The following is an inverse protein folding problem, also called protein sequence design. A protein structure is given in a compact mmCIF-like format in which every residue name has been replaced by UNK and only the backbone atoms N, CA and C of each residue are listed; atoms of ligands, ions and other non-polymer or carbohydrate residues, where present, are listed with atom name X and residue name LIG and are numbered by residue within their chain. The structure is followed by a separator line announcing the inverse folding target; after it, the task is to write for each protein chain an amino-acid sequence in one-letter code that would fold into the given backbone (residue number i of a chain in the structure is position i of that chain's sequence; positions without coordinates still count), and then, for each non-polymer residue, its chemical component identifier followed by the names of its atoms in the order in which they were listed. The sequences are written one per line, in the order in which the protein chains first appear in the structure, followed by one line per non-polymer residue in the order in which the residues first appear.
data_IF_221375702687
#
_entry.id   IF_221375702687
#
_cell.length_a   1.000
_cell.length_b   1.000
_cell.length_c   1.000
_cell.angle_alpha   90.00
_cell.angle_beta   90.00
_cell.angle_gamma   90.00
#
_symmetry.space_group_name_H-M   'P 1'
#
loop_
_entity.id
_entity.type
_entity.pdbx_description
1 polymer ?
#
# COMPACT_ATOMS: atom_id res chain seq x y z
N UNK A 1 -7.67 24.63 12.36
CA UNK A 1 -8.87 25.12 11.17
C UNK A 1 -9.67 24.16 9.84
N UNK A 2 -9.00 23.17 9.91
CA UNK A 2 -9.88 21.55 9.21
C UNK A 2 -11.02 21.26 9.76
N UNK A 3 -10.40 21.29 11.13
CA UNK A 3 -11.29 20.26 12.24
C UNK A 3 -12.67 21.23 12.01
N UNK A 4 -12.95 22.41 12.03
CA UNK A 4 -14.04 23.05 12.25
C UNK A 4 -14.69 23.09 10.85
N UNK A 5 -14.50 22.51 9.55
CA UNK A 5 -15.32 22.38 8.18
C UNK A 5 -16.01 20.68 8.57
N UNK A 6 -15.17 19.82 8.81
CA UNK A 6 -16.05 18.31 9.03
C UNK A 6 -16.66 18.79 10.33
N UNK A 7 -16.81 19.80 11.74
CA UNK A 7 -17.66 19.52 12.57
C UNK A 7 -18.54 20.16 12.17
N UNK A 8 -18.62 21.41 11.02
CA UNK A 8 -19.75 22.12 10.55
C UNK A 8 -21.07 21.29 10.07
N UNK A 9 -20.38 20.07 9.42
CA UNK A 9 -21.00 19.14 8.41
C UNK A 9 -21.50 18.10 9.18
N UNK A 10 -20.90 17.42 10.61
CA UNK A 10 -21.82 16.47 11.54
C UNK A 10 -22.94 17.53 11.79
N UNK A 11 -22.15 18.46 12.20
CA UNK A 11 -23.64 19.56 12.96
C UNK A 11 -24.56 20.25 12.63
N UNK A 12 -24.71 20.07 10.76
CA UNK A 12 -25.52 20.73 10.16
C UNK A 12 -27.16 19.35 9.60
N UNK A 13 -26.19 17.92 9.89
CA UNK A 13 -27.03 17.44 9.27
C UNK A 13 -27.93 16.48 10.29
N UNK A 14 -28.07 16.68 11.71
CA UNK A 14 -28.67 16.62 13.06
C UNK A 14 -30.18 16.47 12.21
N UNK A 15 -30.79 17.11 11.66
CA UNK A 15 -31.91 18.16 11.47
C UNK A 15 -32.61 18.52 10.24
N UNK A 16 -32.51 16.92 9.64
CA UNK A 16 -34.02 17.02 8.58
C UNK A 16 -33.85 15.57 8.03
N UNK A 17 -35.22 14.79 8.38
CA UNK A 17 -35.68 14.04 8.20
C UNK A 17 -36.52 14.07 6.58
N UNK A 18 -35.53 13.52 5.50
CA UNK A 18 -36.51 13.03 4.44
C UNK A 18 -36.04 11.83 3.63
N UNK A 19 -37.07 10.81 3.36
CA UNK A 19 -36.67 9.48 2.99
C UNK A 19 -36.58 8.35 2.02
N UNK A 20 -35.52 9.34 1.16
CA UNK A 20 -35.23 8.84 -0.18
C UNK A 20 -33.90 8.28 -0.49
N UNK A 21 -32.58 8.84 0.16
CA UNK A 21 -31.49 8.64 -0.39
C UNK A 21 -31.05 7.10 0.33
N UNK A 22 -31.35 6.64 1.90
CA UNK A 22 -31.45 5.23 1.92
C UNK A 22 -31.28 4.46 1.16
N UNK A 23 -32.51 4.37 0.54
CA UNK A 23 -32.45 3.81 -0.49
C UNK A 23 -31.54 3.21 -2.02
N UNK A 24 -30.81 4.09 -2.20
CA UNK A 24 -29.88 3.72 -3.18
C UNK A 24 -28.68 2.83 -2.88
N UNK A 25 -28.09 3.51 -1.69
CA UNK A 25 -27.33 2.73 -0.42
C UNK A 25 -27.39 1.46 -0.64
N UNK A 26 -28.28 1.02 -0.26
CA UNK A 26 -28.78 -0.15 0.24
C UNK A 26 -28.41 -1.12 -0.74
N UNK A 27 -29.45 -0.74 -2.02
CA UNK A 27 -28.86 -1.62 -3.14
C UNK A 27 -27.86 -1.34 -3.95
N UNK A 28 -26.62 -1.34 -3.69
CA UNK A 28 -25.33 -0.92 -4.14
C UNK A 28 -24.78 -1.99 -3.40
N UNK A 29 -25.01 -1.97 -2.22
CA UNK A 29 -24.49 -3.21 -1.23
C UNK A 29 -24.80 -4.77 -0.98
N UNK A 30 -26.24 -4.31 -1.65
CA UNK A 30 -26.75 -5.51 -1.78
C UNK A 30 -26.60 -6.73 -2.94
N UNK A 31 -26.29 -6.22 -4.00
CA UNK A 31 -25.63 -6.47 -5.48
C UNK A 31 -24.17 -6.77 -5.18
N UNK A 32 -23.43 -6.57 -4.32
CA UNK A 32 -22.18 -7.33 -3.86
C UNK A 32 -22.10 -8.36 -2.99
N UNK A 33 -22.87 -8.45 -2.53
CA UNK A 33 -23.25 -9.25 -1.65
C UNK A 33 -24.21 -10.57 -2.01
N UNK A 34 -24.77 -10.20 -3.19
CA UNK A 34 -24.81 -11.72 -3.63
C UNK A 34 -23.89 -12.72 -4.63
N UNK A 35 -23.12 -11.09 -5.10
CA UNK A 35 -21.77 -12.42 -5.75
C UNK A 35 -21.19 -12.71 -4.48
N UNK A 36 -20.91 -12.80 -3.56
CA UNK A 36 -20.10 -13.52 -2.90
C UNK A 36 -20.89 -14.89 -1.98
N UNK A 37 -21.96 -14.64 -2.91
CA UNK A 37 -23.05 -16.20 -1.62
C UNK A 37 -23.24 -17.12 -2.55
N UNK A 38 -22.10 -17.17 -4.33
CA UNK A 38 -22.56 -18.16 -5.10
C UNK A 38 -21.50 -19.33 -4.93
N UNK A 39 -20.54 -19.04 -4.16
CA UNK A 39 -19.73 -20.18 -4.50
C UNK A 39 -20.07 -21.54 -3.11
N UNK A 40 -20.87 -20.95 -2.35
CA UNK A 40 -20.84 -21.84 -1.20
C UNK A 40 -22.13 -22.82 -0.54
N UNK A 41 -22.75 -22.94 -1.71
CA UNK A 41 -24.05 -23.76 -1.78
C UNK A 41 -23.36 -25.10 -3.07
N UNK A 42 -22.20 -26.38 -2.66
CA UNK A 42 -22.48 -27.21 -3.10
C UNK A 42 -21.87 -28.40 -2.25
N UNK A 43 -22.05 -28.33 -0.67
CA UNK A 43 -21.71 -29.88 0.07
C UNK A 43 -22.47 -29.94 1.48
N UNK A 44 -23.99 -30.14 0.89
CA UNK A 44 -24.61 -30.26 2.16
C UNK A 44 -25.71 -31.76 1.59
N UNK A 45 -25.49 -32.64 0.74
CA UNK A 45 -26.24 -33.73 0.58
C UNK A 45 -25.21 -34.83 0.18
N UNK A 46 -25.27 -35.57 1.23
CA UNK A 46 -24.94 -37.35 1.34
C UNK A 46 -24.33 -37.34 3.02
N UNK A 47 -25.43 -37.16 3.71
CA UNK A 47 -25.49 -37.74 4.99
C UNK A 47 -27.14 -38.49 5.37
N UNK A 48 -27.20 -39.39 4.96
CA UNK A 48 -28.46 -40.63 5.12
C UNK A 48 -27.86 -41.82 4.57
N UNK A 49 -27.00 -42.58 4.53
CA UNK A 49 -27.38 -43.88 4.26
C UNK A 49 -26.02 -44.94 5.27
N UNK A 50 -27.01 -46.00 5.63
CA UNK A 50 -25.87 -47.15 6.44
C UNK A 50 -25.37 -46.99 7.53
N UNK A 51 -26.41 -46.78 8.47
CA UNK A 51 -26.21 -47.50 9.20
C UNK A 51 -26.79 -49.40 9.68
N UNK A 52 -26.28 -49.98 10.19
CA UNK A 52 -26.31 -51.37 10.29
C UNK A 52 -25.32 -52.58 9.22
N UNK A 53 -24.37 -52.95 9.97
CA UNK A 53 -23.59 -54.40 10.16
C UNK A 53 -22.61 -54.31 10.88
N UNK A 54 -23.04 -55.49 11.64
CA UNK A 54 -21.71 -55.57 13.16
C UNK A 54 -21.01 -56.22 12.59
N UNK A 55 -19.99 -55.75 13.60
CA UNK A 55 -19.04 -57.64 13.98
C UNK A 55 -17.36 -57.61 13.46
N UNK A 56 -16.69 -56.83 14.78
CA UNK A 56 -15.21 -57.84 14.65
C UNK A 56 -14.19 -57.54 13.92
N UNK A 57 -13.10 -56.97 14.01
CA UNK A 57 -11.48 -57.07 14.62
C UNK A 57 -10.97 -55.90 15.02
N UNK A 58 -10.88 -55.81 16.41
CA UNK A 58 -9.71 -54.59 16.49
C UNK A 58 -8.38 -55.49 16.18
N UNK A 59 -7.84 -54.59 15.28
CA UNK A 59 -6.20 -54.63 15.58
C UNK A 59 -5.75 -53.26 15.59
N UNK A 60 -4.86 -53.07 16.28
CA UNK A 60 -4.56 -51.66 16.99
C UNK A 60 -3.42 -51.55 15.77
N UNK A 61 -3.90 -50.39 14.82
CA UNK A 61 -2.59 -50.30 13.96
C UNK A 61 -2.39 -48.54 14.80
N UNK A 62 -1.25 -48.70 14.96
CA UNK A 62 -0.17 -47.49 15.30
C UNK A 62 -0.30 -46.45 14.35
N UNK A 63 -0.93 -45.47 14.34
CA UNK A 63 -1.07 -44.43 13.31
C UNK A 63 0.05 -43.99 13.48
N UNK A 64 1.23 -44.29 13.28
CA UNK A 64 2.55 -43.21 12.82
C UNK A 64 1.94 -41.87 12.84
N UNK A 65 2.07 -40.92 13.89
CA UNK A 65 1.85 -39.28 13.06
C UNK A 65 3.50 -38.94 12.49
N UNK A 66 3.52 -38.98 10.55
CA UNK A 66 4.03 -38.54 10.81
C UNK A 66 4.23 -37.49 10.45
N UNK A 67 4.94 -36.55 11.42
CA UNK A 67 5.60 -35.12 11.36
C UNK A 67 5.69 -35.18 10.21
N UNK A 68 4.72 -33.78 9.11
CA UNK A 68 5.36 -33.62 8.14
C UNK A 68 5.98 -32.48 7.99
N UNK A 69 7.94 -33.50 8.11
CA UNK A 69 8.98 -32.46 7.77
C UNK A 69 8.72 -31.07 7.16
N UNK A 70 8.82 -29.65 8.16
CA UNK A 70 7.83 -28.74 7.90
C UNK A 70 9.00 -28.23 6.60
N UNK A 71 8.86 -28.05 5.35
CA UNK A 71 9.64 -27.93 4.41
C UNK A 71 10.33 -26.92 4.51
N UNK A 72 11.76 -26.94 4.77
CA UNK A 72 12.55 -25.69 5.01
C UNK A 72 12.34 -24.45 4.08
N UNK A 73 11.89 -23.43 4.58
CA UNK A 73 11.82 -22.24 3.93
C UNK A 73 13.47 -22.05 3.68
N UNK A 74 13.89 -21.46 2.21
CA UNK A 74 15.05 -21.38 1.82
C UNK A 74 14.97 -19.70 1.43
N UNK A 75 13.89 -18.85 0.84
CA UNK A 75 14.51 -17.73 0.85
C UNK A 75 13.05 -17.36 1.05
N UNK A 76 13.88 -16.18 2.01
CA UNK A 76 12.24 -15.11 3.15
C UNK A 76 11.94 -13.65 1.93
N UNK A 77 10.67 -13.69 1.55
CA UNK A 77 10.52 -12.20 0.90
C UNK A 77 9.90 -11.33 2.32
N UNK A 78 10.93 -10.29 2.81
CA UNK A 78 10.38 -9.66 3.82
C UNK A 78 9.49 -8.05 3.22
N UNK A 79 8.51 -8.23 3.06
CA UNK A 79 7.17 -7.10 2.67
C UNK A 79 7.54 -5.97 3.58
N UNK A 80 8.37 -4.80 3.21
CA UNK A 80 8.24 -3.64 4.29
C UNK A 80 7.40 -2.62 3.72
N UNK A 81 6.63 -2.22 4.61
CA UNK A 81 5.38 -1.28 4.68
C UNK A 81 4.85 -0.43 5.64
N UNK A 82 4.64 0.45 5.98
CA UNK A 82 4.32 1.58 6.81
C UNK A 82 2.97 0.58 7.95
N UNK A 83 2.15 -0.19 6.89
CA UNK A 83 0.98 -0.73 7.64
C UNK A 83 -0.22 0.24 7.80
N UNK A 84 -0.96 -0.49 8.70
CA UNK A 84 -2.27 0.23 8.66
C UNK A 84 -3.06 -0.58 9.68
N UNK A 85 -4.03 0.21 10.37
CA UNK A 85 -4.84 -0.19 11.64
C UNK A 85 -6.00 -1.04 10.87
N UNK A 86 -5.64 -2.84 11.55
CA UNK A 86 -6.39 -3.62 10.90
C UNK A 86 -7.77 -3.54 10.82
N UNK A 87 -8.45 -3.04 12.41
CA UNK A 87 -9.75 -2.65 12.99
C UNK A 87 -9.59 -1.16 13.90
N UNK A 88 -10.47 -0.72 13.72
CA UNK A 88 -10.99 0.81 14.67
C UNK A 88 -9.99 0.52 15.82
N UNK A 89 -9.98 -0.76 17.01
CA UNK A 89 -9.32 -0.65 18.08
C UNK A 89 -8.09 -1.11 17.72
N UNK A 90 -7.50 -1.00 16.47
CA UNK A 90 -5.89 -0.86 16.06
C UNK A 90 -5.17 0.55 15.99
N UNK A 91 -6.25 1.57 15.90
CA UNK A 91 -6.11 3.00 15.17
C UNK A 91 -5.08 3.75 16.71
N UNK A 92 -5.28 3.63 17.84
CA UNK A 92 -4.27 4.56 18.87
C UNK A 92 -2.93 3.89 18.90
N UNK A 93 -3.03 1.97 19.07
CA UNK A 93 -2.18 1.89 18.94
C UNK A 93 -1.10 2.17 17.46
N UNK A 94 -0.98 2.06 16.53
CA UNK A 94 -1.07 2.35 15.58
C UNK A 94 -0.53 3.84 15.11
N UNK A 95 -1.03 4.94 15.90
CA UNK A 95 -0.99 6.11 15.72
C UNK A 95 -0.01 6.47 16.82
N UNK A 96 0.13 5.66 18.19
CA UNK A 96 1.00 5.95 19.29
C UNK A 96 2.42 5.50 18.63
N UNK A 97 3.03 4.56 17.80
CA UNK A 97 4.01 4.19 17.03
C UNK A 97 4.31 5.06 16.40
N UNK A 98 3.52 5.51 15.21
CA UNK A 98 4.23 6.33 13.87
C UNK A 98 4.27 7.83 14.74
N UNK A 99 3.97 8.39 16.30
CA UNK A 99 3.80 9.25 16.23
C UNK A 99 5.35 9.30 17.31
N UNK A 100 5.25 8.29 17.96
CA UNK A 100 7.18 7.98 18.42
C UNK A 100 7.87 7.53 17.83
N UNK A 101 7.81 7.69 16.35
CA UNK A 101 9.44 7.45 15.33
C UNK A 101 9.58 8.70 15.12
N UNK A 102 10.73 8.65 15.68
CA UNK A 102 11.57 9.99 15.78
C UNK A 102 12.47 10.26 13.83
N UNK A 103 12.39 8.73 13.25
CA UNK A 103 12.47 9.16 11.44
C UNK A 103 11.70 9.89 11.01
N UNK A 104 10.55 9.95 11.58
CA UNK A 104 9.30 10.65 10.61
C UNK A 104 9.32 12.03 11.64
N UNK A 105 8.63 12.06 13.18
CA UNK A 105 8.49 13.27 13.63
C UNK A 105 9.69 13.54 14.32
N UNK A 106 10.24 15.06 14.39
CA UNK A 106 11.14 15.05 15.81
C UNK A 106 10.03 16.00 16.85
N UNK A 107 9.97 15.35 17.90
CA UNK A 107 9.13 16.10 18.80
C UNK A 107 10.00 16.64 20.08
N UNK A 108 9.69 17.48 20.47
CA UNK A 108 9.82 17.43 22.20
C UNK A 108 9.33 16.81 23.07
N UNK A 109 10.34 15.98 23.78
CA UNK A 109 9.84 14.93 25.00
C UNK A 109 8.85 13.77 24.13
N UNK A 110 9.84 13.39 23.01
CA UNK A 110 8.35 12.87 22.15
C UNK A 110 7.87 11.13 22.99
N UNK A 111 8.58 10.70 23.65
CA UNK A 111 8.01 9.43 24.44
C UNK A 111 6.80 10.02 25.57
N UNK A 112 6.64 11.21 25.68
CA UNK A 112 5.03 11.44 26.36
C UNK A 112 4.46 12.32 25.07
N UNK A 113 4.78 13.04 24.37
CA UNK A 113 3.92 13.88 23.37
C UNK A 113 3.34 12.79 22.44
N UNK A 114 3.95 11.97 21.75
CA UNK A 114 3.74 11.08 21.01
C UNK A 114 2.49 10.22 21.37
N UNK A 115 2.08 9.20 22.45
CA UNK A 115 1.26 8.85 23.12
C UNK A 115 -0.24 10.14 23.25
N UNK A 116 0.55 11.28 23.61
CA UNK A 116 -0.69 11.86 23.81
C UNK A 116 -1.53 12.93 22.75
N UNK A 117 -0.76 12.66 21.94
CA UNK A 117 -1.40 13.53 20.10
C UNK A 117 -1.69 12.19 19.54
N UNK A 118 -1.19 10.80 19.85
CA UNK A 118 -1.97 9.80 19.00
C UNK A 118 -3.17 9.51 19.55
N UNK A 119 -3.51 9.77 21.18
CA UNK A 119 -4.68 9.64 21.76
C UNK A 119 -5.61 10.60 21.47
N UNK A 120 -4.87 11.99 21.26
CA UNK A 120 -6.17 12.86 21.02
C UNK A 120 -6.44 12.85 19.41
N UNK A 121 -5.86 12.10 18.20
CA UNK A 121 -5.72 12.00 16.93
C UNK A 121 -6.63 10.86 16.72
N UNK A 122 -6.62 9.79 17.73
CA UNK A 122 -7.74 8.71 17.18
C UNK A 122 -9.04 8.54 16.92
N UNK A 123 -9.81 9.46 17.92
CA UNK A 123 -10.92 9.56 17.53
C UNK A 123 -11.24 10.21 16.27
N UNK A 124 -10.50 11.07 16.07
CA UNK A 124 -11.23 11.51 14.79
C UNK A 124 -10.24 10.61 13.27
N UNK A 125 -9.38 9.97 13.75
CA UNK A 125 -8.78 8.83 12.82
C UNK A 125 -10.06 7.53 12.68
N UNK A 126 -10.44 7.20 13.31
CA UNK A 126 -11.10 5.93 14.23
C UNK A 126 -12.57 5.98 13.28
N UNK A 127 -12.97 7.51 13.07
CA UNK A 127 -14.18 7.54 12.00
C UNK A 127 -13.47 7.78 10.60
N UNK A 128 -12.71 8.23 9.69
CA UNK A 128 -11.93 7.98 8.81
C UNK A 128 -11.98 6.63 8.44
N UNK A 129 -11.51 5.45 9.30
CA UNK A 129 -11.45 4.52 9.28
C UNK A 129 -13.03 3.78 9.38
N UNK A 130 -14.23 4.04 10.09
CA UNK A 130 -15.30 3.50 9.62
C UNK A 130 -15.59 4.22 8.85
N UNK A 131 -15.47 5.14 8.35
CA UNK A 131 -16.45 5.62 6.99
C UNK A 131 -15.83 4.45 5.27
N UNK A 132 -14.90 3.79 5.65
CA UNK A 132 -13.79 3.12 4.36
C UNK A 132 -14.26 1.75 5.10
N UNK A 133 -15.19 0.96 5.92
CA UNK A 133 -15.28 -0.46 6.39
C UNK A 133 -14.75 -0.81 7.17
N UNK A 134 -14.35 0.10 8.28
CA UNK A 134 -13.77 -0.35 9.53
C UNK A 134 -12.14 -0.68 9.69
N UNK A 135 -11.43 -0.19 9.04
CA UNK A 135 -9.89 -0.63 8.89
C UNK A 135 -9.29 -0.87 7.65
N UNK A 136 -7.70 -0.49 7.81
CA UNK A 136 -7.59 -0.30 6.47
C UNK A 136 -6.79 -2.12 5.99
N UNK A 137 -7.14 -1.79 4.62
CA UNK A 137 -7.23 -3.39 3.32
C UNK A 137 -5.78 -3.83 3.52
N UNK A 138 -4.59 -3.37 3.85
CA UNK A 138 -3.27 -3.08 3.44
C UNK A 138 -2.96 -4.66 4.09
N UNK A 139 -3.14 -5.10 5.45
CA UNK A 139 -2.62 -6.12 5.57
C UNK A 139 -2.99 -7.57 4.68
N UNK A 140 -4.26 -7.26 4.04
CA UNK A 140 -4.87 -7.97 3.50
C UNK A 140 -4.53 -8.52 2.22
N UNK A 141 -3.92 -6.96 1.63
CA UNK A 141 -3.76 -7.03 0.10
C UNK A 141 -1.86 -7.45 -0.02
N UNK A 142 -1.08 -7.27 1.03
CA UNK A 142 0.14 -7.51 1.42
C UNK A 142 0.22 -8.85 1.48
N UNK A 143 -0.69 -9.49 2.17
CA UNK A 143 -0.38 -10.98 2.24
C UNK A 143 -0.99 -11.48 1.17
N UNK A 144 -1.77 -11.32 0.11
CA UNK A 144 -2.52 -11.89 -1.02
C UNK A 144 -1.36 -11.48 -2.05
N UNK A 145 -0.74 -10.39 -2.07
CA UNK A 145 0.00 -10.43 -2.89
C UNK A 145 1.61 -11.19 -2.62
N UNK A 146 1.71 -10.81 -1.16
CA UNK A 146 2.80 -12.20 -0.97
C UNK A 146 2.69 -13.36 -1.55
N UNK A 147 1.75 -14.04 -1.25
CA UNK A 147 1.55 -15.44 -1.30
C UNK A 147 1.56 -15.79 -3.01
N UNK A 148 1.13 -14.63 -3.93
CA UNK A 148 1.04 -14.84 -5.00
C UNK A 148 2.60 -14.75 -5.73
N UNK A 149 3.13 -13.56 -5.42
CA UNK A 149 4.59 -14.02 -5.81
C UNK A 149 5.07 -14.99 -5.21
N UNK A 150 4.94 -15.48 -4.21
CA UNK A 150 5.95 -16.67 -3.61
C UNK A 150 5.40 -17.59 -4.50
N UNK A 151 4.83 -18.14 -4.76
CA UNK A 151 3.86 -19.37 -5.64
C UNK A 151 4.40 -18.86 -7.14
N UNK A 152 4.15 -18.17 -7.79
CA UNK A 152 5.40 -17.50 -8.91
C UNK A 152 6.59 -17.56 -8.73
N UNK A 153 7.64 -17.18 -7.68
CA UNK A 153 8.48 -17.29 -7.32
C UNK A 153 9.41 -18.77 -7.56
N UNK A 154 8.43 -19.90 -6.54
CA UNK A 154 8.54 -21.49 -6.53
C UNK A 154 8.82 -21.76 -7.85
N UNK A 155 8.07 -21.30 -9.14
CA UNK A 155 8.16 -22.07 -10.23
C UNK A 155 9.12 -21.39 -10.92
N UNK A 156 9.60 -20.03 -11.13
CA UNK A 156 10.38 -19.59 -11.94
C UNK A 156 11.88 -19.31 -11.26
N UNK A 157 12.19 -19.68 -9.98
CA UNK A 157 13.02 -19.93 -9.68
C UNK A 157 13.60 -20.78 -8.35
N UNK A 158 12.97 -22.00 -8.97
CA UNK A 158 13.48 -23.23 -7.96
C UNK A 158 14.65 -23.42 -7.15
N UNK A 159 15.92 -22.80 -7.38
CA UNK A 159 17.01 -23.10 -6.92
C UNK A 159 17.24 -22.21 -5.62
N UNK A 160 16.13 -21.31 -5.34
CA UNK A 160 15.84 -20.27 -4.32
C UNK A 160 14.62 -20.84 -3.71
N UNK A 161 14.08 -21.39 -4.02
CA UNK A 161 12.35 -22.26 -3.27
C UNK A 161 12.85 -23.15 -2.11
N UNK A 162 12.23 -23.40 -1.65
CA UNK A 162 10.90 -22.54 -1.18
C UNK A 162 10.69 -21.21 -0.63
N UNK A 163 10.13 -20.25 -1.47
CA UNK A 163 9.70 -18.89 -0.81
C UNK A 163 8.58 -19.14 0.05
N UNK A 164 8.87 -17.86 0.90
CA UNK A 164 8.12 -17.63 1.72
C UNK A 164 7.60 -16.02 2.06
N UNK A 165 6.24 -15.29 2.30
CA UNK A 165 7.04 -13.84 2.42
C UNK A 165 6.25 -13.55 3.88
N UNK A 166 7.24 -12.51 3.98
CA UNK A 166 6.78 -12.43 5.86
C UNK A 166 6.10 -10.61 5.81
N UNK A 167 5.45 -10.31 6.44
CA UNK A 167 4.58 -8.82 6.54
C UNK A 167 6.08 -8.25 7.45
N UNK A 168 6.73 -7.33 7.13
CA UNK A 168 7.27 -6.31 8.22
C UNK A 168 6.22 -4.86 8.11
N UNK A 169 5.49 -4.40 9.00
CA UNK A 169 4.98 -3.24 8.95
C UNK A 169 5.50 -2.52 9.98
N UNK A 170 5.45 -1.54 10.15
CA UNK A 170 6.25 0.21 10.57
C UNK A 170 5.55 0.01 12.06
N UNK A 171 4.06 0.36 11.85
CA UNK A 171 3.42 0.99 13.15
C UNK A 171 2.07 0.07 13.30
N UNK A 172 1.91 -1.09 12.52
CA UNK A 172 0.98 -1.87 12.62
C UNK A 172 1.68 -3.58 12.75
N UNK A 173 0.86 -4.54 13.03
CA UNK A 173 1.34 -6.04 13.24
C UNK A 173 0.71 -6.57 12.00
N UNK A 174 1.80 -7.05 11.31
CA UNK A 174 2.93 -7.94 11.89
C UNK A 174 4.09 -6.97 12.27
N UNK A 175 4.66 -6.74 13.51
CA UNK A 175 6.00 -5.70 13.34
C UNK A 175 7.14 -6.93 12.75
N UNK A 176 8.54 -5.77 12.21
CA UNK A 176 9.77 -6.21 11.99
C UNK A 176 10.16 -7.17 12.75
N UNK A 177 9.64 -7.06 14.05
CA UNK A 177 10.71 -7.74 15.20
C UNK A 177 9.92 -9.21 15.02
N UNK A 178 8.55 -9.23 15.15
CA UNK A 178 7.67 -10.65 14.37
C UNK A 178 8.06 -11.11 13.70
N UNK A 179 7.93 -10.77 12.11
CA UNK A 179 8.81 -11.10 11.50
C UNK A 179 10.10 -11.95 11.29
N UNK A 180 11.33 -11.10 12.43
CA UNK A 180 12.45 -11.83 12.06
C UNK A 180 12.14 -13.02 12.74
N UNK A 181 11.75 -12.96 13.98
CA UNK A 181 11.45 -14.24 14.99
C UNK A 181 10.64 -15.33 14.15
N UNK A 182 9.68 -14.93 13.39
CA UNK A 182 9.23 -16.08 12.49
C UNK A 182 9.81 -16.68 11.26
N UNK A 183 10.69 -16.16 10.56
CA UNK A 183 11.72 -16.14 9.78
C UNK A 183 13.11 -16.69 10.30
N UNK A 184 13.48 -16.91 11.36
CA UNK A 184 14.22 -17.62 12.57
C UNK A 184 13.72 -19.12 12.83
N UNK A 185 12.36 -19.09 13.32
CA UNK A 185 11.42 -20.33 13.54
C UNK A 185 11.67 -21.22 12.57
N UNK A 186 11.60 -20.40 11.06
CA UNK A 186 11.55 -21.10 10.13
C UNK A 186 12.63 -21.81 9.43
N UNK A 187 13.50 -21.18 10.04
CA UNK A 187 15.02 -21.37 9.92
C UNK A 187 15.65 -21.01 8.09
N UNK A 188 14.95 -20.17 7.93
CA UNK A 188 15.11 -19.48 6.19
C UNK A 188 16.88 -18.96 6.38
N UNK A 189 17.20 -19.31 5.25
CA UNK A 189 18.42 -18.90 4.76
C UNK A 189 19.05 -17.60 4.51
N UNK A 190 18.32 -17.28 3.58
CA UNK A 190 18.38 -16.25 2.83
C UNK A 190 16.94 -15.36 2.76
N UNK A 191 16.73 -13.94 2.96
CA UNK A 191 16.25 -12.86 3.64
C UNK A 191 16.11 -11.92 2.21
N UNK A 192 15.32 -11.39 1.25
CA UNK A 192 14.97 -10.44 0.72
C UNK A 192 14.41 -9.37 1.06
N UNK A 193 14.72 -8.51 1.78
CA UNK A 193 14.54 -7.04 2.24
C UNK A 193 13.70 -6.32 0.76
N UNK A 194 12.02 -6.22 0.82
CA UNK A 194 11.50 -5.72 -0.53
C UNK A 194 10.60 -5.12 0.21
N UNK A 195 11.04 -3.32 -0.10
CA UNK A 195 10.57 -2.41 0.22
C UNK A 195 9.13 -2.37 -0.79
N UNK A 196 8.04 -1.90 -0.37
CA UNK A 196 6.65 -2.14 -0.76
C UNK A 196 6.14 -0.84 -1.68
N UNK A 197 7.32 0.34 -1.34
CA UNK A 197 7.16 1.68 -1.93
C UNK A 197 7.90 1.44 -3.55
N UNK A 198 7.61 1.64 -4.57
CA UNK A 198 8.69 1.82 -5.87
C UNK A 198 9.01 3.24 -5.72
N UNK A 199 8.66 3.88 -4.75
CA UNK A 199 9.87 5.61 -4.86
C UNK A 199 10.45 5.17 -4.02
N UNK A 200 11.43 5.79 -3.49
CA UNK A 200 12.17 5.81 -2.11
C UNK A 200 12.11 7.03 -1.42
N UNK A 201 11.85 7.04 -0.03
CA UNK A 201 11.35 8.22 0.87
C UNK A 201 12.53 7.78 1.89
N UNK A 202 13.24 8.57 2.48
CA UNK A 202 13.59 8.49 3.72
C UNK A 202 12.99 8.21 4.74
N UNK A 203 11.43 8.79 4.61
CA UNK A 203 10.25 8.79 5.40
C UNK A 203 9.13 7.63 5.82
N UNK A 204 9.75 6.59 4.81
CA UNK A 204 9.25 5.33 4.11
C UNK A 204 9.80 4.04 4.06
N UNK A 205 10.21 4.47 2.96
CA UNK A 205 11.79 3.01 3.02
C UNK A 205 12.74 2.97 3.95
N UNK A 206 13.32 4.27 3.67
CA UNK A 206 14.87 4.93 5.10
C UNK A 206 14.01 4.58 6.29
N UNK A 207 13.07 4.79 6.60
CA UNK A 207 12.21 3.95 8.24
C UNK A 207 12.44 3.32 8.18
N UNK A 208 11.99 2.18 7.35
CA UNK A 208 11.66 0.75 7.52
C UNK A 208 12.98 -0.04 7.83
N UNK A 209 13.83 0.55 6.00
CA UNK A 209 15.12 -0.25 7.02
C UNK A 209 15.75 0.09 8.28
N UNK A 210 15.82 1.28 8.25
CA UNK A 210 16.54 1.49 9.87
C UNK A 210 15.70 1.11 11.07
N UNK A 211 14.22 0.62 11.22
CA UNK A 211 13.91 0.05 11.86
C UNK A 211 14.55 -1.74 11.68
N UNK A 212 14.60 -2.20 10.70
CA UNK A 212 15.03 -3.67 10.30
C UNK A 212 16.52 -3.81 10.93
N UNK A 213 16.96 -2.67 10.73
CA UNK A 213 18.76 -3.01 10.98
C UNK A 213 18.64 -2.80 13.15
N UNK A 214 17.82 -1.66 13.41
CA UNK A 214 17.77 -1.80 14.72
C UNK A 214 16.76 -3.05 15.55
N UNK A 215 16.22 -3.78 14.69
CA UNK A 215 15.84 -5.07 14.87
C UNK A 215 16.67 -5.93 15.01
N UNK A 216 17.21 -6.28 14.33
CA UNK A 216 18.15 -6.86 13.89
C UNK A 216 19.37 -7.05 15.00
N UNK A 217 19.97 -6.08 15.53
CA UNK A 217 20.92 -5.49 16.34
C UNK A 217 20.53 -5.46 17.52
N UNK A 218 19.41 -5.43 17.93
CA UNK A 218 18.82 -5.17 19.53
C UNK A 218 18.30 -6.94 19.84
N UNK A 219 17.88 -7.48 18.21
CA UNK A 219 17.78 -9.25 18.39
C UNK A 219 19.23 -10.26 18.58
N UNK A 220 20.40 -9.48 17.85
CA UNK A 220 21.33 -10.05 17.84
C UNK A 220 21.50 -11.48 16.73
N UNK A 221 20.58 -10.70 15.54
CA UNK A 221 20.70 -11.26 14.70
C UNK A 221 21.29 -11.47 13.24
N UNK A 222 22.38 -10.59 13.53
CA UNK A 222 23.33 -9.65 12.03
C UNK A 222 23.55 -10.83 11.81
N UNK A 223 23.66 -12.04 11.70
CA UNK A 223 23.95 -13.66 10.96
C UNK A 223 23.23 -14.64 11.33
N UNK A 224 22.34 -14.04 11.46
CA UNK A 224 21.21 -15.41 11.55
C UNK A 224 20.55 -15.65 9.90
N UNK A 225 20.78 -14.68 8.87
CA UNK A 225 20.32 -14.75 7.40
C UNK A 225 21.22 -14.13 6.30
N UNK A 226 20.99 -14.71 5.06
CA UNK A 226 21.72 -13.72 4.12
C UNK A 226 21.29 -12.76 3.65
N UNK A 227 21.27 -10.99 3.74
CA UNK A 227 20.05 -10.32 3.46
C UNK A 227 20.49 -9.76 1.79
N UNK A 228 19.45 -9.18 1.27
CA UNK A 228 19.55 -8.28 0.23
C UNK A 228 18.94 -7.71 -0.14
N UNK A 229 18.55 -6.61 -0.05
CA UNK A 229 17.89 -5.64 -0.85
C UNK A 229 17.23 -5.08 -1.68
N UNK A 230 15.59 -4.96 -1.90
CA UNK A 230 15.17 -4.60 -2.80
C UNK A 230 14.39 -3.01 -2.59
N UNK A 231 15.76 -1.75 -2.28
CA UNK A 231 14.78 -0.65 -1.49
C UNK A 231 13.99 0.50 -2.28
N UNK A 232 14.21 0.75 -3.93
CA UNK A 232 13.28 1.13 -4.86
C UNK A 232 13.33 0.33 -5.99
N UNK A 233 11.92 0.64 -7.13
CA UNK A 233 11.81 0.49 -7.94
C UNK A 233 10.99 0.79 -8.84
N UNK A 234 10.83 2.20 -8.81
CA UNK A 234 10.13 2.96 -9.44
C UNK A 234 10.22 3.19 -10.99
N UNK A 235 11.72 2.29 -11.44
CA UNK A 235 12.05 2.76 -13.22
C UNK A 235 11.47 1.25 -13.46
N UNK A 236 11.01 -0.23 -13.00
CA UNK A 236 10.72 -1.40 -13.12
C UNK A 236 9.78 -1.24 -14.49
N UNK A 237 10.17 -2.19 -15.15
CA UNK A 237 9.41 -2.10 -16.91
C UNK A 237 8.09 -2.91 -16.52
N UNK A 238 7.96 -3.78 -15.14
CA UNK A 238 7.05 -4.65 -15.05
C UNK A 238 5.92 -3.60 -14.29
N UNK A 239 6.15 -2.75 -13.46
CA UNK A 239 5.23 -1.67 -12.77
C UNK A 239 5.26 -0.78 -13.89
N UNK A 240 5.57 -0.13 -13.96
CA UNK A 240 5.20 0.79 -15.02
C UNK A 240 4.02 0.47 -16.20
N UNK A 241 4.06 -0.69 -16.44
CA UNK A 241 3.47 -1.71 -17.13
C UNK A 241 2.25 -1.53 -16.53
N UNK A 242 2.30 -1.75 -15.53
CA UNK A 242 0.92 -2.22 -14.85
C UNK A 242 -0.25 -1.16 -14.62
N UNK A 243 0.71 0.19 -13.77
CA UNK A 243 0.20 1.44 -13.28
C UNK A 243 -0.12 2.07 -14.80
N UNK A 244 0.49 2.17 -16.27
CA UNK A 244 -0.20 2.06 -17.15
C UNK A 244 -1.48 1.65 -17.55
N UNK A 245 -1.46 0.37 -17.29
CA UNK A 245 -2.61 -0.33 -17.79
C UNK A 245 -3.81 -0.04 -16.88
N UNK A 246 -3.62 0.77 -15.49
CA UNK A 246 -4.46 0.67 -14.42
C UNK A 246 -5.30 2.26 -14.91
N UNK A 247 -4.23 3.09 -15.60
CA UNK A 247 -4.34 4.22 -16.26
C UNK A 247 -5.61 4.20 -17.45
N UNK A 248 -5.23 3.24 -18.67
CA UNK A 248 -6.04 3.02 -19.25
C UNK A 248 -7.46 2.76 -19.19
N UNK A 249 -7.05 1.54 -17.96
CA UNK A 249 -8.85 1.13 -17.43
C UNK A 249 -9.45 2.38 -17.12
N UNK A 250 -8.95 3.30 -16.40
CA UNK A 250 -9.76 4.38 -15.84
C UNK A 250 -9.93 5.82 -16.98
N UNK A 251 -9.07 5.58 -18.09
CA UNK A 251 -9.84 6.35 -19.37
C UNK A 251 -10.90 5.60 -19.78
N UNK A 252 -11.60 4.39 -20.07
CA UNK A 252 -12.29 3.44 -20.79
C UNK A 252 -13.46 3.59 -19.56
N UNK A 253 -13.51 3.81 -17.99
CA UNK A 253 -14.03 3.83 -17.03
C UNK A 253 -15.06 4.69 -17.71
N UNK A 254 -13.82 6.47 -17.46
CA UNK A 254 -14.44 7.49 -17.77
C UNK A 254 -15.10 8.00 -18.79
N UNK A 255 -14.82 7.11 -20.16
CA UNK A 255 -15.44 6.97 -21.54
C UNK A 255 -17.01 6.55 -21.17
N UNK A 256 -17.10 5.82 -21.02
CA UNK A 256 -18.33 5.07 -20.03
C UNK A 256 -19.05 5.75 -19.57
N UNK A 257 -18.49 6.05 -18.31
CA UNK A 257 -19.20 7.12 -17.24
C UNK A 257 -19.69 8.89 -18.29
N UNK A 258 -19.22 9.10 -18.85
CA UNK A 258 -19.76 10.06 -19.75
C UNK A 258 -20.80 9.65 -20.70
N UNK A 259 -21.10 8.51 -21.72
CA UNK A 259 -21.73 7.97 -22.14
C UNK A 259 -23.14 7.83 -21.45
N UNK A 260 -22.85 6.83 -20.68
CA UNK A 260 -24.21 6.98 -19.08
C UNK A 260 -24.71 7.91 -18.97
N UNK A 261 -23.97 8.82 -18.55
CA UNK A 261 -24.73 10.14 -17.37
C UNK A 261 -25.09 11.31 -19.03
N UNK A 262 -24.80 10.92 -20.18
CA UNK A 262 -25.26 11.67 -20.95
C UNK A 262 -24.30 13.28 -21.11
N UNK A 263 -23.10 12.97 -20.69
CA UNK A 263 -22.38 14.38 -20.50
C UNK A 263 -21.78 14.56 -21.97
N UNK A 264 -21.60 15.89 -21.97
CA UNK A 264 -20.48 15.84 -23.35
C UNK A 264 -19.63 15.32 -23.07
N UNK A 265 -18.58 15.06 -23.60
CA UNK A 265 -17.26 14.47 -23.81
C UNK A 265 -16.25 15.66 -23.40
N UNK A 266 -15.75 15.54 -22.93
CA UNK A 266 -14.74 16.50 -22.23
C UNK A 266 -13.03 15.44 -22.18
N UNK A 267 -11.69 15.57 -22.98
CA UNK A 267 -10.67 15.19 -22.44
C UNK A 267 -10.43 15.30 -21.34
N UNK A 268 -10.42 14.32 -20.57
CA UNK A 268 -9.70 14.69 -19.51
C UNK A 268 -8.52 15.02 -18.74
N UNK A 269 -8.26 16.19 -17.88
CA UNK A 269 -6.72 16.18 -17.55
C UNK A 269 -7.08 14.57 -16.07
N UNK A 270 -5.30 14.68 -16.52
CA UNK A 270 -4.90 13.18 -15.68
C UNK A 270 -4.04 13.92 -14.42
N UNK A 271 -4.48 13.28 -13.35
CA UNK A 271 -4.17 14.23 -11.60
C UNK A 271 -3.40 12.99 -11.26
N UNK A 272 -2.09 12.64 -11.35
CA UNK A 272 -1.17 12.12 -10.67
C UNK A 272 -1.05 12.56 -9.14
N UNK A 273 -1.81 11.66 -8.30
CA UNK A 273 -1.69 11.97 -6.98
C UNK A 273 -0.35 11.38 -5.83
N UNK A 274 0.06 11.94 -5.15
CA UNK A 274 0.93 11.60 -4.72
C UNK A 274 1.53 12.01 -3.33
N UNK A 275 1.50 11.23 -1.89
CA UNK A 275 1.60 11.79 -0.76
C UNK A 275 2.63 12.92 -0.61
N UNK A 276 2.78 14.07 -0.38
CA UNK A 276 2.92 15.07 -0.11
C UNK A 276 4.15 14.79 0.97
N UNK A 277 5.24 15.78 0.79
CA UNK A 277 6.65 15.84 2.00
C UNK A 277 6.71 17.15 2.44
N UNK A 278 6.85 17.10 4.17
CA UNK A 278 7.48 18.79 4.17
C UNK A 278 8.44 19.26 3.92
N UNK A 279 8.34 20.34 3.91
CA UNK A 279 9.57 21.50 2.49
C UNK A 279 10.75 21.17 3.04
N UNK A 280 11.09 20.83 4.46
CA UNK A 280 12.04 20.66 5.46
C UNK A 280 13.31 19.14 4.85
N UNK A 281 11.85 18.37 4.41
CA UNK A 281 12.04 16.55 4.05
C UNK A 281 12.97 16.82 2.27
N UNK A 282 12.19 17.44 1.78
CA UNK A 282 12.60 18.01 0.11
C UNK A 282 13.96 18.43 0.37
N UNK A 283 14.50 19.09 1.47
CA UNK A 283 15.03 20.46 1.03
C UNK A 283 16.59 19.87 1.46
N UNK A 284 16.34 18.98 2.19
CA UNK A 284 17.42 18.29 2.89
C UNK A 284 17.88 16.78 1.73
N UNK A 285 17.10 17.29 0.68
CA UNK A 285 17.73 16.01 -0.24
C UNK A 285 17.22 14.38 -0.82
N UNK A 286 15.42 14.26 -0.03
CA UNK A 286 14.63 13.01 -0.65
C UNK A 286 14.60 13.26 -1.71
N UNK A 287 15.13 11.73 -2.50
CA UNK A 287 14.77 10.98 -3.55
C UNK A 287 13.31 11.25 -4.39
N UNK A 288 12.34 11.23 -3.27
CA UNK A 288 11.31 10.52 -3.59
C UNK A 288 10.37 11.76 -4.71
N UNK A 289 10.25 13.02 -4.46
CA UNK A 289 10.10 14.14 -5.56
C UNK A 289 10.36 13.17 -6.96
N UNK A 290 11.63 13.33 -6.88
CA UNK A 290 12.57 12.73 -8.61
C UNK A 290 11.78 11.32 -8.86
N UNK A 291 11.79 10.60 -7.57
CA UNK A 291 11.19 9.21 -8.39
C UNK A 291 9.73 8.82 -8.64
N UNK A 292 8.88 9.79 -8.05
CA UNK A 292 7.68 10.29 -8.56
C UNK A 292 7.60 10.58 -10.00
N UNK A 293 8.57 11.77 -10.28
CA UNK A 293 8.02 12.71 -11.27
C UNK A 293 8.69 11.46 -12.42
N UNK A 294 9.89 11.06 -12.08
CA UNK A 294 10.20 10.13 -13.05
C UNK A 294 9.25 8.78 -13.90
N UNK A 295 8.24 8.22 -12.34
CA UNK A 295 7.75 7.02 -12.65
C UNK A 295 5.83 7.95 -13.56
N UNK A 296 6.10 9.12 -13.03
CA UNK A 296 4.85 9.53 -14.12
C UNK A 296 5.25 10.08 -15.59
N UNK A 297 6.59 10.23 -15.59
CA UNK A 297 7.46 10.38 -16.83
C UNK A 297 6.91 9.51 -17.81
N UNK A 298 7.13 8.18 -17.37
CA UNK A 298 7.46 6.67 -17.99
C UNK A 298 5.99 6.52 -18.49
N UNK A 299 4.89 6.55 -17.30
CA UNK A 299 3.56 6.09 -17.67
C UNK A 299 3.22 6.82 -18.43
N UNK A 300 3.12 7.92 -18.77
CA UNK A 300 2.60 9.45 -19.81
C UNK A 300 3.57 8.71 -20.99
N UNK A 301 4.75 8.73 -21.55
CA UNK A 301 5.50 7.99 -22.36
C UNK A 301 4.69 7.03 -22.46
N UNK A 302 4.28 5.54 -22.07
CA UNK A 302 3.52 4.64 -22.51
C UNK A 302 2.23 4.96 -22.94
N UNK A 303 1.55 6.44 -22.07
CA UNK A 303 0.30 6.05 -22.83
C UNK A 303 -0.26 6.99 -24.44
N UNK A 304 1.37 7.79 -24.47
CA UNK A 304 0.97 8.90 -26.25
C UNK A 304 0.68 7.51 -27.13
N UNK A 305 1.11 6.12 -27.02
CA UNK A 305 0.95 5.64 -27.84
C UNK A 305 -0.93 5.17 -28.24
N UNK A 306 -1.66 5.40 -27.09
CA UNK A 306 -3.25 4.73 -27.13
C UNK A 306 -4.19 5.71 -27.04
N UNK A 307 -4.20 7.17 -28.03
CA UNK A 307 -5.20 8.36 -27.94
C UNK A 307 -6.32 8.29 -28.81
N UNK A 308 -7.21 8.38 -28.69
CA UNK A 308 -8.45 8.01 -29.28
C UNK A 308 -8.41 9.68 -30.68
N UNK A 309 -8.27 10.38 -30.25
CA UNK A 309 -7.94 11.64 -30.96
C UNK A 309 -6.31 12.30 -31.36
N UNK A 310 -5.73 11.44 -31.30
CA UNK A 310 -4.57 11.65 -31.94
C UNK A 310 -3.35 12.42 -31.44
N UNK A 311 -3.93 13.18 -30.12
CA UNK A 311 -3.74 14.27 -29.34
C UNK A 311 -2.86 13.58 -27.66
N UNK A 312 -2.01 14.24 -27.14
CA UNK A 312 -1.15 13.49 -25.96
C UNK A 312 -2.80 14.24 -24.53
N UNK A 313 -2.42 13.19 -23.95
CA UNK A 313 -3.33 14.03 -22.55
C UNK A 313 -2.40 14.42 -21.19
N UNK A 314 -3.55 15.92 -21.28
CA UNK A 314 -2.75 17.00 -20.30
C UNK A 314 -2.55 16.08 -18.98
N UNK A 315 -1.59 16.38 -18.30
CA UNK A 315 -1.42 15.63 -16.87
C UNK A 315 -0.66 16.87 -16.23
N UNK A 316 -1.31 16.81 -14.75
CA UNK A 316 0.14 17.27 -13.69
C UNK A 316 0.02 16.22 -12.65
N UNK A 317 1.20 16.64 -12.00
CA UNK A 317 1.86 16.14 -10.80
C UNK A 317 0.86 16.91 -9.62
N UNK A 318 0.54 16.50 -8.77
CA UNK A 318 0.23 17.14 -7.39
C UNK A 318 0.01 15.98 -5.61
N UNK A 319 -0.05 16.94 -4.96
CA UNK A 319 0.79 16.09 -3.48
C UNK A 319 -1.10 16.30 -2.58
N UNK A 320 -0.90 15.58 -1.78
CA UNK A 320 -2.02 14.84 -1.38
C UNK A 320 -1.53 14.84 0.47
N UNK A 321 -2.45 14.50 1.21
CA UNK A 321 -2.41 14.33 2.29
C UNK A 321 -1.58 15.28 3.29
N UNK A 322 -1.79 16.70 3.06
CA UNK A 322 -0.79 17.60 3.74
C UNK A 322 -1.69 17.94 5.42
N UNK A 323 -0.59 17.88 6.60
CA UNK A 323 -0.84 17.55 7.95
C UNK A 323 -0.34 18.94 8.16
N UNK A 324 -1.04 19.65 9.49
CA UNK A 324 0.08 20.63 9.62
C UNK A 324 0.17 22.08 9.15
N UNK A 325 0.75 23.07 10.22
CA UNK A 325 0.83 24.27 9.52
C UNK A 325 1.94 24.47 8.65
N UNK A 326 3.29 23.85 8.94
CA UNK A 326 4.43 23.89 7.79
C UNK A 326 4.28 24.10 6.89
N UNK A 327 5.30 24.20 5.78
CA UNK A 327 5.11 24.74 4.17
C UNK A 327 5.58 22.89 4.06
N UNK A 328 4.74 22.41 2.84
CA UNK A 328 4.83 21.10 2.09
C UNK A 328 5.01 21.12 0.91
N UNK A 329 5.23 20.39 0.10
CA UNK A 329 5.64 20.01 -1.16
C UNK A 329 3.99 20.24 -2.08
N UNK A 330 4.18 21.21 -3.29
CA UNK A 330 2.74 21.83 -3.77
C UNK A 330 3.19 21.46 -5.12
N UNK A 331 1.69 21.28 -5.86
CA UNK A 331 0.60 22.11 -5.67
C UNK A 331 -0.22 21.16 -4.77
N UNK A 332 -1.05 21.30 -4.10
CA UNK A 332 -1.96 20.34 -3.82
C UNK A 332 -2.87 19.85 -4.61
N UNK A 333 -3.51 18.63 -4.42
CA UNK A 333 -4.46 18.07 -4.93
C UNK A 333 -5.75 18.67 -5.20
N UNK A 334 -6.34 18.87 -3.95
CA UNK A 334 -7.50 19.71 -4.05
C UNK A 334 -7.68 20.92 -4.31
N UNK A 335 -6.45 21.63 -4.59
CA UNK A 335 -6.52 23.05 -4.96
C UNK A 335 -6.32 22.85 -6.73
N UNK A 336 -5.67 21.66 -7.06
CA UNK A 336 -5.51 21.20 -8.73
C UNK A 336 -7.43 21.31 -9.26
N UNK A 337 -7.41 20.63 -8.40
CA UNK A 337 -8.95 19.89 -8.61
C UNK A 337 -10.00 20.99 -8.95
N UNK A 338 -9.91 21.87 -7.55
CA UNK A 338 -10.64 23.31 -7.82
C UNK A 338 -10.29 24.13 -8.82
N UNK A 339 -9.42 24.35 -9.38
CA UNK A 339 -8.82 25.45 -10.52
C UNK A 339 -9.35 24.49 -11.56
N UNK A 340 -9.36 23.09 -12.22
CA UNK A 340 -9.11 22.46 -13.13
C UNK A 340 -11.06 22.89 -13.18
N UNK A 341 -11.66 22.73 -11.95
CA UNK A 341 -13.20 22.75 -12.01
C UNK A 341 -13.45 23.78 -12.53
N UNK A 342 -13.02 24.85 -11.88
CA UNK A 342 -13.18 26.37 -12.60
C UNK A 342 -12.87 26.73 -14.12
N UNK A 343 -12.19 26.52 -14.44
CA UNK A 343 -11.56 25.92 -16.02
C UNK A 343 -12.65 25.40 -16.95
N UNK A 344 -13.56 24.38 -16.53
CA UNK A 344 -14.25 24.12 -17.48
C UNK A 344 -13.88 22.33 -17.62
N UNK A 345 -12.45 21.71 -16.67
CA UNK A 345 -12.14 20.36 -17.61
C UNK A 345 -12.46 19.21 -16.24
N UNK A 346 -12.58 18.23 -16.87
CA UNK A 346 -12.81 16.55 -16.16
C UNK A 346 -11.65 16.36 -15.69
N UNK A 347 -11.42 15.40 -14.63
CA UNK A 347 -10.41 14.67 -14.37
C UNK A 347 -10.12 13.50 -13.87
N UNK A 348 -8.83 12.72 -14.03
CA UNK A 348 -9.14 11.32 -13.35
C UNK A 348 -7.70 11.43 -12.42
N UNK A 349 -7.69 11.04 -11.50
CA UNK A 349 -7.14 11.21 -10.00
C UNK A 349 -6.01 9.81 -10.14
N UNK A 350 -5.03 9.67 -9.96
CA UNK A 350 -4.50 8.34 -9.88
C UNK A 350 -3.42 8.37 -8.94
N UNK A 351 -3.52 7.78 -8.20
CA UNK A 351 -2.83 7.16 -6.61
C UNK A 351 -1.25 6.60 -7.37
N UNK A 352 -0.28 7.26 -7.57
CA UNK A 352 0.80 7.05 -8.01
C UNK A 352 2.20 6.64 -7.32
N UNK A 353 1.88 6.44 -5.75
CA UNK A 353 2.79 6.41 -4.98
C UNK A 353 2.42 4.98 -4.24
N UNK A 354 1.76 4.62 -4.15
CA UNK A 354 1.26 3.07 -3.56
C UNK A 354 0.73 2.23 -4.22
N UNK A 355 0.44 1.13 -3.95
CA UNK A 355 -0.02 0.15 -4.49
C UNK A 355 -0.51 -0.90 -4.43
N UNK A 356 -1.50 -0.34 -3.21
CA UNK A 356 -2.70 -1.06 -2.50
C UNK A 356 -3.43 0.19 -2.23
N UNK A 357 -5.14 0.26 -2.31
CA UNK A 357 -6.01 0.89 -1.74
C UNK A 357 -5.68 0.64 0.01
N UNK A 358 -5.77 2.09 0.37
CA UNK A 358 -5.60 2.43 1.78
C UNK A 358 -6.30 3.95 1.90
N UNK A 359 -6.49 4.64 3.29
CA UNK A 359 -7.20 5.00 4.09
C UNK A 359 -7.20 6.81 3.24
N UNK A 360 -5.96 6.80 2.67
CA UNK A 360 -6.06 8.06 1.78
C UNK A 360 -6.78 8.02 0.59
N UNK A 361 -6.60 7.00 -0.62
CA UNK A 361 -7.35 6.59 -1.33
C UNK A 361 -9.26 6.37 -1.44
N UNK A 362 -9.32 5.56 -0.21
CA UNK A 362 -10.42 5.36 -0.09
C UNK A 362 -11.42 6.10 0.78
N UNK A 363 -10.81 7.58 1.34
CA UNK A 363 -11.09 8.30 2.14
C UNK A 363 -11.21 10.27 1.51
N UNK A 364 -9.63 9.84 1.21
CA UNK A 364 -8.96 11.51 0.40
C UNK A 364 -10.12 11.67 -0.46
N UNK A 365 -9.63 10.92 -1.56
CA UNK A 365 -10.11 10.81 -2.86
C UNK A 365 -11.31 10.67 -3.19
N UNK A 366 -12.06 9.26 -2.76
CA UNK A 366 -13.09 9.28 -2.95
C UNK A 366 -14.48 9.71 -2.42
N UNK A 367 -14.07 10.32 -0.41
CA UNK A 367 -14.91 11.39 -0.43
C UNK A 367 -14.58 12.60 -0.50
N UNK A 368 -13.56 13.11 0.00
CA UNK A 368 -12.85 14.43 0.25
C UNK A 368 -12.70 15.67 -1.12
N UNK A 369 -12.39 14.66 -2.07
CA UNK A 369 -11.95 15.16 -3.37
C UNK A 369 -13.14 15.19 -4.16
N UNK A 370 -14.06 14.27 -4.59
CA UNK A 370 -15.31 13.90 -5.03
C UNK A 370 -16.03 15.17 -4.97
N UNK A 371 -16.30 15.40 -3.14
CA UNK A 371 -17.16 16.64 -2.52
C UNK A 371 -16.36 17.53 -3.41
N UNK A 372 -15.34 18.15 -3.64
CA UNK A 372 -14.93 19.28 -3.97
C UNK A 372 -14.67 19.75 -4.92
N UNK A 373 -14.73 18.46 -5.87
CA UNK A 373 -15.06 18.61 -7.50
C UNK A 373 -16.70 19.16 -7.66
N UNK A 374 -17.30 18.51 -6.97
CA UNK A 374 -18.87 18.67 -7.02
C UNK A 374 -18.84 20.27 -6.74
N UNK A 375 -18.45 20.66 -5.86
CA UNK A 375 -18.85 21.93 -5.00
C UNK A 375 -17.85 22.64 -5.90
N UNK A 376 -16.78 22.77 -7.16
CA UNK A 376 -16.31 23.72 -7.75
C UNK A 376 -17.20 23.12 -9.27
N UNK A 377 -17.92 22.46 -9.37
CA UNK A 377 -18.48 22.78 -10.36
C UNK A 377 -18.03 21.89 -11.47
N UNK A 378 -17.42 20.53 -11.09
CA UNK A 378 -17.00 19.64 -12.41
C UNK A 378 -17.73 18.31 -12.58
N UNK A 379 -18.10 18.29 -13.57
CA UNK A 379 -18.95 17.15 -14.35
C UNK A 379 -18.56 15.95 -14.05
N UNK A 380 -17.39 15.65 -14.10
CA UNK A 380 -17.06 14.80 -13.84
C UNK A 380 -15.54 14.04 -13.04
N UNK A 381 -15.23 13.72 -12.01
CA UNK A 381 -14.01 13.35 -11.41
C UNK A 381 -14.49 11.76 -11.09
N UNK A 382 -13.30 11.18 -11.52
CA UNK A 382 -13.00 9.77 -11.42
C UNK A 382 -11.37 9.30 -11.09
N UNK A 383 -11.10 8.31 -10.12
CA UNK A 383 -9.99 7.91 -9.86
C UNK A 383 -9.79 6.67 -10.31
N UNK A 384 -8.43 6.22 -10.15
CA UNK A 384 -8.07 4.87 -10.82
C UNK A 384 -7.75 3.75 -10.08
N UNK A 385 -8.60 2.75 -9.98
CA UNK A 385 -8.04 1.98 -9.23
C UNK A 385 -6.60 1.67 -8.61
N UNK A 386 -6.05 1.46 -7.53
CA UNK A 386 -4.82 1.23 -7.38
C UNK A 386 -4.51 -0.50 -7.41
N UNK A 387 -2.81 -1.06 -7.54
CA UNK A 387 -2.86 -2.07 -8.28
C UNK A 387 -3.77 -3.20 -7.30
N UNK A 388 -3.56 -2.82 -6.59
CA UNK A 388 -3.71 -4.14 -5.26
C UNK A 388 -3.63 -5.62 -5.62
N UNK A 389 -4.16 -6.84 -6.38
CA UNK A 389 -3.79 -7.96 -6.28
C UNK A 389 -4.11 -8.40 -8.39
N UNK A 390 -3.96 -6.97 -8.63
CA UNK A 390 -4.09 -7.18 -10.28
C UNK A 390 -2.43 -8.19 -10.81
N UNK A 391 -3.54 -8.76 -11.70
CA UNK A 391 -1.82 -9.94 -11.73
C UNK A 391 -0.63 -9.28 -12.53
N UNK A 392 -0.82 -8.02 -12.93
CA UNK A 392 0.75 -7.57 -13.91
C UNK A 392 1.41 -6.56 -12.72
N UNK A 393 1.14 -6.10 -11.76
CA UNK A 393 1.72 -6.05 -10.71
C UNK A 393 2.26 -7.18 -9.73
N UNK A 394 1.53 -8.15 -9.96
CA UNK A 394 1.98 -9.38 -9.14
C UNK A 394 3.21 -10.08 -9.53
N UNK A 395 3.09 -10.17 -10.74
CA UNK A 395 4.07 -10.81 -12.11
C UNK A 395 5.30 -9.68 -11.80
N UNK A 396 5.03 -8.29 -12.12
CA UNK A 396 6.14 -7.78 -12.00
C UNK A 396 6.82 -7.50 -10.67
N UNK A 397 6.39 -7.75 -9.89
CA UNK A 397 7.16 -7.91 -8.79
C UNK A 397 7.73 -9.63 -8.47
N UNK A 398 7.13 -10.28 -8.47
CA UNK A 398 8.12 -11.36 -8.64
C UNK A 398 8.89 -11.96 -9.91
N UNK A 399 9.23 -10.74 -10.88
CA UNK A 399 9.74 -11.01 -11.88
C UNK A 399 11.11 -10.04 -11.58
N UNK A 400 10.64 -8.94 -10.72
CA UNK A 400 11.69 -8.05 -10.13
C UNK A 400 12.57 -9.24 -9.25
N UNK A 401 11.38 -9.63 -7.89
CA UNK A 401 12.60 -10.38 -7.12
C UNK A 401 13.13 -11.58 -7.63
N UNK A 402 12.97 -12.48 -8.48
CA UNK A 402 14.20 -13.23 -9.80
C UNK A 402 14.82 -12.43 -10.20
N UNK A 403 15.01 -11.83 -10.93
CA UNK A 403 16.03 -10.74 -11.36
C UNK A 403 16.91 -10.20 -10.09
N UNK A 404 16.31 -9.65 -8.96
CA UNK A 404 17.77 -9.41 -7.97
C UNK A 404 18.26 -10.55 -7.38
N UNK A 405 17.48 -11.95 -7.45
CA UNK A 405 18.23 -12.85 -6.69
C UNK A 405 19.16 -13.96 -7.83
N UNK A 406 18.91 -13.33 -9.04
CA UNK A 406 19.73 -14.44 -10.11
C UNK A 406 21.29 -12.75 -10.02
N UNK A 407 20.92 -11.93 -10.06
CA UNK A 407 21.71 -10.85 -9.76
C UNK A 407 23.00 -11.09 -9.06
N UNK A 408 23.13 -11.80 -7.91
CA UNK A 408 23.42 -11.88 -6.81
C UNK A 408 24.40 -10.19 -5.82
N UNK A 409 23.48 -9.75 -6.40
CA UNK A 409 23.59 -8.48 -5.69
C UNK A 409 23.10 -8.15 -4.36
N UNK A 410 23.61 -7.69 -3.41
CA UNK A 410 22.93 -7.47 -2.11
C UNK A 410 22.24 -6.54 -1.88
N UNK A 411 22.40 -5.63 -3.02
CA UNK A 411 21.17 -4.31 -2.94
C UNK A 411 20.86 -3.82 -4.44
N UNK A 412 19.95 -3.92 -4.67
CA UNK A 412 19.20 -3.52 -6.12
C UNK A 412 19.57 -2.52 -6.96
N UNK A 413 19.69 -0.55 -6.04
CA UNK A 413 19.57 0.31 -6.35
C UNK A 413 21.24 0.59 -6.63
N UNK A 414 21.76 1.20 -7.12
CA UNK A 414 23.06 2.23 -6.50
C UNK A 414 22.98 3.34 -5.88
N UNK A 415 21.55 3.77 -5.86
CA UNK A 415 21.23 5.25 -4.77
C UNK A 415 21.34 5.02 -3.31
N UNK A 416 21.12 3.14 -3.22
CA UNK A 416 20.96 2.81 -1.20
C UNK A 416 21.87 3.64 -0.74
N UNK A 417 23.39 3.78 -0.85
CA UNK A 417 24.37 4.39 -0.38
C UNK A 417 24.32 5.97 -0.42
N UNK A 418 23.60 6.44 -1.56
CA UNK A 418 23.87 7.89 -1.52
C UNK A 418 22.36 8.48 -0.25
N UNK A 419 23.77 9.23 0.61
CA UNK A 419 22.56 9.79 1.54
C UNK A 419 21.59 11.48 1.18
N UNK A 420 21.11 11.47 1.40
CA UNK A 420 20.50 13.28 1.83
C UNK A 420 21.62 14.08 1.73
N UNK A 421 21.77 14.91 0.79
CA UNK A 421 23.08 15.85 1.20
C UNK A 421 22.77 16.87 2.57
N UNK A 422 21.69 17.02 2.96
CA UNK A 422 21.27 17.94 4.14
C UNK A 422 20.69 17.23 5.02
N UNK A 423 21.30 15.84 5.22
CA UNK A 423 21.42 15.20 6.45
C UNK A 423 22.31 14.64 7.99
N UNK A 424 22.12 15.91 8.87
CA UNK A 424 22.60 16.42 9.59
C UNK A 424 22.63 15.38 10.68
N UNK A 425 23.15 14.22 10.96
CA UNK A 425 24.14 13.36 12.23
C UNK A 425 22.94 12.61 13.08
N UNK A 426 21.88 11.82 12.36
CA UNK A 426 20.69 11.13 12.73
C UNK A 426 21.83 9.66 12.83
N UNK A 427 21.94 9.49 13.77
CA UNK A 427 22.89 8.20 14.05
C UNK A 427 22.27 6.78 13.09
N UNK A 428 21.01 7.07 12.48
CA UNK A 428 21.08 5.61 11.90
C UNK A 428 21.17 6.13 10.49
N UNK A 429 20.87 7.12 9.71
CA UNK A 429 21.14 7.34 8.63
C UNK A 429 22.36 7.38 7.87
N UNK A 430 23.10 7.45 9.19
CA UNK A 430 24.80 7.04 8.80
C UNK A 430 25.17 5.69 9.03
N UNK A 431 24.36 4.86 9.63
CA UNK A 431 24.58 3.57 10.00
C UNK A 431 24.12 2.59 9.04
N UNK A 432 23.97 3.01 7.47
CA UNK A 432 23.40 2.27 6.61
C UNK A 432 24.31 0.89 6.09
N UNK A 433 23.63 -0.33 6.97
CA UNK A 433 24.15 -1.30 6.37
C UNK A 433 24.41 -1.91 5.03
N UNK A 434 25.42 -2.32 4.90
CA UNK A 434 25.41 -3.63 3.78
C UNK A 434 25.03 -4.44 4.18
N UNK A 435 23.65 -4.94 3.71
CA UNK A 435 23.67 -6.22 3.51
C UNK A 435 24.87 -7.60 3.21
N UNK A 436 24.54 -8.01 4.17
CA UNK A 436 26.13 -9.10 4.67
C UNK A 436 26.63 -8.87 3.08
N UNK A 437 27.90 -8.61 2.90
CA UNK A 437 28.51 -8.85 1.81
C UNK A 437 29.12 -9.81 2.00
N UNK A 438 29.59 -11.10 1.19
CA UNK A 438 29.82 -12.42 0.77
C UNK A 438 31.36 -11.99 1.50
N UNK A 439 31.87 -12.55 2.63
CA UNK A 439 33.09 -12.80 2.77
C UNK A 439 33.84 -13.03 1.50
N UNK A 440 34.46 -12.84 0.94
CA UNK A 440 35.32 -12.78 -0.03
C UNK A 440 37.04 -12.85 0.66
#
# INVERSE_FOLDING_TARGET
MLSNRIYRYISSNSISNNNNNSKLIIQYFTTVTANLNLTDNNNNDIKEKQQHKVSQKQKTKTIEIVDEEKKKVKTAILMLNLGGPETLDDVEPFLTRLFSDRDIFKLPFQNIAGPLIAKRRSFAVKKLYASIGGGSPIKKWTDLQGKKITDILDTISPETAPHKHYIGFRYSDPLIDDALKSMKEDQVERVVAFSQYPQYSCTTTGSSLNNLWKAIDSSNMEKEFKWSIIDRWNKDTGFINATKTMVQRAIENYNKQVEEKGLQYKKPVLVFSAHSLPMATVEKGDPYPQEIAETVGKVMEGLGNCVKDGKPFQYILAWQSKVGPLPWLSPKTTVVIEKLAKENNNAIVIPIAFTSDHIETLSEIDIELQHTAKEAGMDLLIRSNALNDDPLIIDAMAQLVDRHLKSNKSIESTQYHLRCPGCKGDEYCRTIRNPILDDK
#
